data_IF_264687348012
#
_entry.id   IF_264687348012
#
_cell.length_a   1.000
_cell.length_b   1.000
_cell.length_c   1.000
_cell.angle_alpha   90.00
_cell.angle_beta   90.00
_cell.angle_gamma   90.00
#
_symmetry.space_group_name_H-M   'P 1'
#
loop_
_entity.id
_entity.type
_entity.pdbx_description
1 polymer ?
#
# COMPACT_ATOMS: atom_id res chain seq x y z
N UNK A 1 6.27 -0.38 -11.54
CA UNK A 1 5.48 -1.72 -10.94
C UNK A 1 3.91 -1.06 -11.49
N UNK A 2 3.23 -2.12 -12.26
CA UNK A 2 1.62 -2.11 -12.35
C UNK A 2 0.64 -2.01 -10.78
N UNK A 3 0.06 -1.05 -10.69
CA UNK A 3 -1.14 -1.85 -9.54
C UNK A 3 -1.73 -2.89 -9.63
N UNK A 4 -1.93 -3.83 -10.26
CA UNK A 4 -2.35 -4.55 -10.25
C UNK A 4 -1.46 -6.19 -10.11
N UNK A 5 -0.04 -5.83 -10.55
CA UNK A 5 0.76 -7.12 -9.89
C UNK A 5 1.61 -6.39 -8.27
N UNK A 6 1.06 -5.61 -8.22
CA UNK A 6 1.25 -5.24 -6.42
C UNK A 6 0.09 -6.06 -5.78
N UNK A 7 -1.06 -5.57 -6.11
CA UNK A 7 -2.18 -6.24 -5.39
C UNK A 7 -2.48 -7.67 -5.47
N UNK A 8 -1.73 -8.34 -6.20
CA UNK A 8 -1.47 -10.19 -6.89
C UNK A 8 -0.67 -10.10 -5.61
N UNK A 9 0.18 -9.75 -5.34
CA UNK A 9 1.36 -9.87 -4.27
C UNK A 9 0.64 -9.30 -3.01
N UNK A 10 -0.03 -8.72 -2.61
CA UNK A 10 -0.55 -8.45 -1.16
C UNK A 10 -1.62 -9.77 -1.38
N UNK A 11 -2.21 -10.08 -2.16
CA UNK A 11 -3.41 -11.05 -2.11
C UNK A 11 -2.29 -12.85 -1.72
N UNK A 12 -1.38 -13.03 -2.09
CA UNK A 12 -0.72 -13.95 -1.78
C UNK A 12 0.01 -13.84 -0.58
N UNK A 13 -0.13 -12.53 0.23
CA UNK A 13 0.47 -12.51 1.48
C UNK A 13 -0.51 -12.57 2.63
N UNK A 14 -2.07 -12.55 2.55
CA UNK A 14 -2.96 -12.86 2.92
C UNK A 14 -3.55 -14.51 3.03
N UNK A 15 -2.78 -15.28 1.95
CA UNK A 15 -2.98 -16.92 2.19
C UNK A 15 -2.31 -17.49 3.11
N UNK A 16 -3.16 -18.70 4.01
CA UNK A 16 -2.47 -19.38 4.85
C UNK A 16 -1.24 -20.11 3.85
N UNK A 17 0.07 -19.85 3.46
CA UNK A 17 0.74 -20.60 3.23
C UNK A 17 1.83 -20.05 2.93
N UNK A 18 2.57 -21.04 4.26
CA UNK A 18 4.00 -19.85 4.47
C UNK A 18 5.19 -20.11 3.29
N UNK A 19 5.01 -21.28 2.25
CA UNK A 19 5.90 -20.66 1.44
C UNK A 19 5.18 -19.81 0.18
N UNK A 20 4.31 -19.71 0.28
CA UNK A 20 3.71 -18.64 -0.80
C UNK A 20 4.00 -17.22 -0.06
N UNK A 21 3.78 -17.25 1.32
CA UNK A 21 3.88 -15.89 2.02
C UNK A 21 5.58 -15.75 1.80
N UNK A 22 6.29 -16.66 1.97
CA UNK A 22 7.58 -16.11 1.78
C UNK A 22 8.24 -15.59 0.16
N UNK A 23 7.54 -15.94 -0.47
CA UNK A 23 8.15 -16.17 -1.79
C UNK A 23 7.34 -15.01 -2.38
N UNK A 24 6.09 -14.05 -1.98
CA UNK A 24 5.52 -12.80 -1.88
C UNK A 24 6.16 -11.99 -1.24
N UNK A 25 6.88 -12.37 -0.24
CA UNK A 25 7.32 -11.46 0.70
C UNK A 25 8.78 -10.95 0.04
N UNK A 26 9.87 -11.75 -0.53
CA UNK A 26 10.69 -11.55 -1.59
C UNK A 26 10.58 -10.83 -2.88
N UNK A 27 9.40 -10.91 -3.47
CA UNK A 27 8.79 -10.41 -4.31
C UNK A 27 8.63 -8.48 -4.38
N UNK A 28 7.72 -8.94 -2.93
CA UNK A 28 7.43 -7.53 -2.23
C UNK A 28 8.64 -6.82 -1.96
N UNK A 29 9.06 -6.58 -1.69
CA UNK A 29 10.87 -6.56 -1.02
C UNK A 29 11.25 -6.02 -2.21
N UNK A 30 11.41 -6.53 -3.18
CA UNK A 30 11.79 -6.27 -4.54
C UNK A 30 11.30 -5.20 -5.26
N UNK A 31 9.93 -5.48 -5.48
CA UNK A 31 9.13 -4.33 -5.96
C UNK A 31 8.77 -3.22 -4.99
N UNK A 32 9.29 -3.08 -3.83
CA UNK A 32 9.34 -2.13 -2.70
C UNK A 32 10.73 -1.36 -3.34
N UNK A 33 11.35 -1.46 -3.55
CA UNK A 33 13.17 -1.37 -4.21
C UNK A 33 12.46 0.21 -5.42
N UNK A 34 11.50 0.16 -6.17
CA UNK A 34 11.29 0.78 -7.53
C UNK A 34 10.42 1.66 -6.41
N UNK A 35 11.40 2.76 -6.98
CA UNK A 35 10.43 4.08 -6.87
C UNK A 35 8.91 4.07 -7.48
N UNK A 36 8.52 3.52 -8.46
CA UNK A 36 7.60 3.58 -8.76
C UNK A 36 6.40 2.60 -7.76
N UNK A 37 7.11 1.92 -7.17
CA UNK A 37 6.20 1.47 -5.76
C UNK A 37 5.31 2.32 -5.19
N UNK A 38 5.42 3.18 -4.78
CA UNK A 38 4.92 4.28 -4.58
C UNK A 38 3.36 4.48 -4.50
N UNK A 39 3.25 5.00 -6.12
CA UNK A 39 2.47 5.58 -6.79
C UNK A 39 1.25 4.13 -6.91
N UNK A 40 1.61 3.14 -7.03
CA UNK A 40 1.46 1.78 -6.99
C UNK A 40 0.57 1.37 -5.43
N UNK A 41 0.86 1.67 -4.91
CA UNK A 41 0.74 1.60 -3.29
C UNK A 41 -0.56 2.63 -2.93
N UNK A 42 -0.46 4.02 -3.85
CA UNK A 42 -1.42 4.76 -3.23
C UNK A 42 -2.95 4.69 -4.55
N UNK A 43 -2.63 4.18 -5.30
CA UNK A 43 -3.59 3.87 -6.41
C UNK A 43 -3.95 2.98 -5.34
N UNK A 44 -3.62 1.50 -4.67
CA UNK A 44 -4.33 0.39 -4.16
C UNK A 44 -4.90 0.78 -3.05
N UNK A 45 -4.32 2.17 -2.51
CA UNK A 45 -5.46 2.40 -1.25
C UNK A 45 -6.23 3.11 -1.40
N UNK A 46 -6.05 4.00 -2.58
CA UNK A 46 -7.41 4.27 -3.29
C UNK A 46 -9.17 3.82 -4.03
N UNK A 47 -8.29 2.92 -5.12
CA UNK A 47 -9.12 2.28 -5.80
C UNK A 47 -9.47 0.27 -5.19
N UNK A 48 -8.47 -0.15 -4.66
CA UNK A 48 -9.14 -1.05 -3.73
C UNK A 48 -9.92 -1.70 -3.41
N UNK A 49 -10.71 -2.87 -3.62
CA UNK A 49 -12.10 -3.13 -3.51
C UNK A 49 -12.10 -4.04 -2.32
N UNK A 50 -10.87 -4.98 -2.05
CA UNK A 50 -10.76 -5.66 -0.69
C UNK A 50 -10.19 -4.78 0.17
N UNK A 51 -11.00 -4.82 1.28
CA UNK A 51 -10.55 -4.21 2.34
C UNK A 51 -9.59 -4.41 2.98
N UNK A 52 -8.79 -5.62 3.17
CA UNK A 52 -7.48 -6.14 3.48
C UNK A 52 -6.47 -5.27 2.70
N UNK A 53 -6.28 -5.46 1.72
CA UNK A 53 -5.91 -4.86 0.50
C UNK A 53 -5.51 -3.29 0.63
N UNK A 54 -6.33 -2.57 0.77
CA UNK A 54 -6.29 -1.25 1.35
C UNK A 54 -5.61 -0.69 2.24
N UNK A 55 -6.27 -1.54 3.59
CA UNK A 55 -5.29 -1.42 4.66
C UNK A 55 -3.83 -1.66 4.73
N UNK A 56 -3.88 -2.87 4.01
CA UNK A 56 -2.35 -2.91 3.82
C UNK A 56 -1.35 -1.81 3.22
N UNK A 57 -1.85 -1.87 1.79
CA UNK A 57 -1.34 -0.82 1.12
C UNK A 57 -0.87 0.41 2.06
N UNK A 58 -2.25 0.88 2.56
CA UNK A 58 -2.10 2.14 3.37
C UNK A 58 -0.94 1.87 4.49
N UNK A 59 -0.80 0.55 5.30
CA UNK A 59 0.84 0.26 6.30
C UNK A 59 1.64 0.45 5.35
N UNK A 60 2.04 0.00 4.30
CA UNK A 60 3.32 0.03 3.32
C UNK A 60 3.42 1.33 3.25
N UNK A 61 2.61 2.32 2.50
CA UNK A 61 2.65 3.48 2.09
C UNK A 61 2.95 4.16 3.15
N UNK A 62 2.67 4.25 4.68
CA UNK A 62 3.41 4.91 5.44
C UNK A 62 4.43 4.44 6.46
N UNK A 63 4.85 3.18 5.78
CA UNK A 63 6.27 2.31 6.34
C UNK A 63 7.07 3.28 5.45
N UNK A 64 7.09 3.36 4.08
CA UNK A 64 7.56 4.32 3.11
C UNK A 64 7.86 5.63 3.12
N UNK A 65 6.87 6.13 3.89
CA UNK A 65 6.65 7.81 3.89
C UNK A 65 7.25 7.63 5.43
N UNK A 66 7.65 7.03 6.41
CA UNK A 66 8.02 7.56 7.46
C UNK A 66 9.79 8.16 7.24
N UNK A 67 10.57 7.24 6.10
CA UNK A 67 11.62 7.58 5.91
C UNK A 67 11.87 7.96 4.85
N UNK A 68 11.43 8.75 4.08
CA UNK A 68 11.79 9.42 2.97
C UNK A 68 10.48 10.75 2.59
N UNK A 69 9.47 11.07 3.73
CA UNK A 69 8.99 12.10 3.84
C UNK A 69 9.64 13.52 3.38
N UNK A 70 10.78 13.78 4.41
CA UNK A 70 11.26 14.95 3.85
C UNK A 70 12.27 15.14 2.65
N UNK A 71 12.42 14.18 2.30
CA UNK A 71 12.40 13.97 1.13
C UNK A 71 12.08 14.19 -0.47
N UNK A 72 10.78 13.96 0.21
CA UNK A 72 9.51 14.31 -1.18
C UNK A 72 9.75 15.53 -1.38
N UNK A 73 9.16 16.06 -2.73
CA UNK A 73 9.40 17.62 -3.05
C UNK A 73 8.01 17.86 -2.54
N UNK A 74 7.62 19.44 -2.57
CA UNK A 74 6.37 19.80 -1.08
C UNK A 74 5.11 19.08 -2.54
N UNK A 75 4.69 19.77 -3.66
CA UNK A 75 3.97 19.43 -4.46
C UNK A 75 3.16 17.65 -4.38
N UNK A 76 4.50 16.51 -4.04
CA UNK A 76 4.09 15.62 -4.04
C UNK A 76 3.84 15.34 -2.37
N UNK A 77 4.04 15.58 -1.39
CA UNK A 77 3.72 15.54 -0.36
C UNK A 77 2.33 16.18 -0.07
N UNK A 78 2.13 17.46 -0.54
CA UNK A 78 0.73 17.90 -0.39
C UNK A 78 -0.23 16.93 -1.41
N UNK A 79 -0.11 16.23 -2.40
CA UNK A 79 -1.02 15.54 -3.23
C UNK A 79 -1.42 14.11 -2.29
N UNK A 80 -0.14 13.91 -1.38
CA UNK A 80 -0.35 12.15 -0.86
C UNK A 80 -1.19 12.88 0.41
N UNK A 81 -1.39 14.00 0.86
CA UNK A 81 -2.14 14.23 2.13
C UNK A 81 -3.43 14.22 1.66
N UNK A 82 -4.18 15.25 0.43
CA UNK A 82 -5.16 15.14 0.18
C UNK A 82 -5.91 13.51 -0.37
N UNK A 83 -4.97 12.58 -0.98
CA UNK A 83 -5.03 11.20 -1.18
C UNK A 83 -5.58 10.40 -0.14
N UNK A 84 -4.84 10.75 0.86
CA UNK A 84 -4.77 9.49 2.22
C UNK A 84 -6.30 10.22 2.81
N UNK A 85 -6.46 11.66 3.16
CA UNK A 85 -7.79 11.91 3.60
C UNK A 85 -9.03 11.61 2.84
N UNK A 86 -8.82 11.40 1.76
CA UNK A 86 -9.79 11.04 0.38
C UNK A 86 -10.24 9.62 0.76
N UNK A 87 -8.86 9.05 0.66
CA UNK A 87 -9.22 7.31 1.03
C UNK A 87 -9.70 6.79 2.52
N UNK A 88 -9.42 8.18 3.22
CA UNK A 88 -10.06 7.77 4.52
C UNK A 88 -11.26 8.19 4.96
N UNK A 89 -11.99 8.95 4.37
CA UNK A 89 -13.12 9.48 3.77
C UNK A 89 -13.89 8.10 3.52
N UNK A 90 -12.95 7.66 2.38
CA UNK A 90 -13.82 6.33 1.83
C UNK A 90 -14.00 5.64 2.73
N UNK A 91 -13.04 5.02 3.44
CA UNK A 91 -12.86 3.63 4.43
C UNK A 91 -14.59 3.51 5.30
N UNK A 92 -14.92 2.15 4.99
CA UNK A 92 -15.87 2.14 4.95
C UNK A 92 -15.66 1.18 6.63
N UNK A 93 -14.55 0.35 6.70
CA UNK A 93 -13.96 -0.75 7.73
C UNK A 93 -13.36 -0.21 8.64
N UNK A 94 -13.86 0.68 9.48
CA UNK A 94 -13.18 1.40 10.87
C UNK A 94 -12.89 -0.14 11.66
N UNK A 95 -11.97 -0.55 11.62
CA UNK A 95 -11.39 -1.95 11.91
C UNK A 95 -10.67 -1.02 13.62
N UNK A 96 -11.75 -1.11 14.72
CA UNK A 96 -11.69 -0.65 15.62
C UNK A 96 -12.66 -1.39 16.52
N UNK A 97 -12.57 -2.39 17.39
CA UNK A 97 -13.43 -3.15 18.68
C UNK A 97 -14.50 -3.81 18.82
N UNK A 98 -14.41 -5.06 19.03
CA UNK A 98 -14.81 -6.01 19.37
C UNK A 98 -15.32 -7.34 18.37
#
# INVERSE_FOLDING_TARGET
>A
MEPAGLEQILRELLLPDTERIRRATEQLQTALRDPAALPALCHLLASAVDPQIRQFAAVLTRRRLSTRWRRLAAEHRESLKSLVLTAFQRETEWGFCC
#
